data_IF_374233143901
#
_entry.id   IF_374233143901
#
_cell.length_a   1.000
_cell.length_b   1.000
_cell.length_c   1.000
_cell.angle_alpha   90.00
_cell.angle_beta   90.00
_cell.angle_gamma   90.00
#
_symmetry.space_group_name_H-M   'P 1'
#
loop_
_entity.id
_entity.type
_entity.pdbx_description
1 polymer ?
#
# COMPACT_ATOMS: atom_id res chain seq x y z
N UNK A 1 -28.54 67.22 12.64
CA UNK A 1 -29.09 65.36 12.85
C UNK A 1 -28.12 65.00 13.97
N UNK A 2 -28.16 64.27 14.37
CA UNK A 2 -27.39 63.09 15.39
C UNK A 2 -27.38 62.48 14.23
N UNK A 3 -25.97 61.70 14.18
CA UNK A 3 -25.88 60.72 13.70
C UNK A 3 -26.25 59.15 14.46
N UNK A 4 -26.48 58.06 13.97
CA UNK A 4 -27.25 57.19 15.38
C UNK A 4 -26.15 55.61 14.36
N UNK A 5 -26.12 54.54 15.44
CA UNK A 5 -25.43 53.63 15.72
C UNK A 5 -26.02 53.06 14.02
N UNK A 6 -24.48 52.19 13.87
CA UNK A 6 -24.96 51.00 12.72
C UNK A 6 -25.87 49.70 13.49
N UNK A 7 -26.44 49.05 12.24
CA UNK A 7 -27.52 48.11 12.40
C UNK A 7 -27.04 46.95 11.68
N UNK A 8 -27.45 45.61 12.25
CA UNK A 8 -27.69 44.37 11.09
C UNK A 8 -29.24 44.06 10.46
N UNK A 9 -28.83 44.07 9.29
CA UNK A 9 -30.64 43.15 8.68
C UNK A 9 -30.60 42.02 8.95
N UNK A 10 -31.58 41.60 8.27
CA UNK A 10 -32.39 40.44 8.96
C UNK A 10 -31.64 39.37 7.75
N UNK A 11 -30.95 39.69 7.35
CA UNK A 11 -29.81 38.78 6.11
C UNK A 11 -28.55 38.73 6.86
N UNK A 12 -28.07 39.25 8.23
CA UNK A 12 -27.38 39.45 8.72
C UNK A 12 -25.81 40.39 8.59
N UNK A 13 -25.93 41.33 7.83
CA UNK A 13 -25.51 42.19 6.74
C UNK A 13 -25.51 43.24 7.88
N UNK A 14 -24.32 43.66 8.18
CA UNK A 14 -24.28 44.98 9.23
C UNK A 14 -23.86 46.37 8.94
N UNK A 15 -24.66 47.16 8.89
CA UNK A 15 -24.76 48.59 7.80
C UNK A 15 -23.91 49.58 9.51
N UNK A 16 -22.74 50.31 8.85
CA UNK A 16 -22.18 51.54 9.87
C UNK A 16 -22.48 52.37 9.85
N UNK A 17 -22.61 52.75 11.50
CA UNK A 17 -23.23 54.46 11.35
C UNK A 17 -22.09 54.98 11.81
N UNK A 18 -22.17 56.35 11.50
CA UNK A 18 -21.15 57.42 11.96
C UNK A 18 -20.82 57.86 13.12
N UNK A 19 -21.03 56.97 14.03
CA UNK A 19 -20.43 56.81 15.40
C UNK A 19 -19.87 55.71 15.61
N UNK A 20 -19.38 54.90 15.01
CA UNK A 20 -18.51 53.58 14.69
C UNK A 20 -17.19 53.79 14.88
N UNK A 21 -16.58 54.24 16.00
CA UNK A 21 -15.00 54.99 15.67
C UNK A 21 -13.74 53.76 15.05
N UNK A 22 -13.25 54.05 13.96
CA UNK A 22 -12.19 54.04 13.48
C UNK A 22 -11.14 52.49 13.75
N UNK A 23 -11.83 51.86 14.64
CA UNK A 23 -10.77 50.53 14.90
C UNK A 23 -11.45 48.77 14.17
N UNK A 24 -12.39 49.29 12.78
CA UNK A 24 -13.39 48.34 12.13
C UNK A 24 -13.36 47.73 11.53
N UNK A 25 -12.07 48.24 10.74
CA UNK A 25 -12.05 47.56 9.35
C UNK A 25 -10.65 46.70 9.68
N UNK A 26 -9.29 47.21 10.36
CA UNK A 26 -8.50 46.36 10.58
C UNK A 26 -8.41 45.48 11.28
N UNK A 27 -9.08 45.53 12.32
CA UNK A 27 -9.99 43.96 12.78
C UNK A 27 -10.65 43.10 12.30
N UNK A 28 -11.27 43.80 11.73
CA UNK A 28 -11.81 42.74 10.11
C UNK A 28 -11.15 41.97 9.46
N UNK A 29 -10.31 42.67 8.54
CA UNK A 29 -9.29 42.34 7.81
C UNK A 29 -8.22 41.46 8.91
N UNK A 30 -7.86 41.72 9.91
CA UNK A 30 -7.10 40.80 10.72
C UNK A 30 -7.94 39.66 10.75
N UNK A 31 -8.82 39.75 11.46
CA UNK A 31 -9.65 37.99 11.69
C UNK A 31 -9.75 37.20 10.35
N UNK A 32 -10.49 38.32 9.35
CA UNK A 32 -10.13 37.27 8.01
C UNK A 32 -8.95 36.94 7.42
N UNK A 33 -7.73 37.12 7.96
CA UNK A 33 -6.83 37.03 7.50
C UNK A 33 -6.06 35.75 8.21
N UNK A 34 -6.92 35.72 9.93
CA UNK A 34 -6.55 34.67 10.52
C UNK A 34 -7.49 33.30 10.12
N UNK A 35 -8.87 34.01 9.97
CA UNK A 35 -9.40 32.73 9.94
C UNK A 35 -8.96 32.19 7.93
N UNK A 36 -8.85 32.69 7.09
CA UNK A 36 -8.18 32.12 6.06
C UNK A 36 -7.27 31.43 6.13
N UNK A 37 -6.16 31.79 7.32
CA UNK A 37 -5.06 31.15 7.17
C UNK A 37 -5.27 29.32 8.05
N UNK A 38 -6.01 29.78 9.19
CA UNK A 38 -6.34 28.63 9.61
C UNK A 38 -7.15 27.21 8.46
N UNK A 39 -7.93 28.01 7.96
CA UNK A 39 -8.71 27.55 7.07
C UNK A 39 -7.56 26.77 6.30
N UNK A 40 -6.98 27.51 5.55
CA UNK A 40 -5.83 27.08 4.62
C UNK A 40 -4.74 25.68 5.48
N UNK A 41 -4.46 26.02 6.95
CA UNK A 41 -3.57 25.03 7.41
C UNK A 41 -4.21 23.59 7.71
N UNK A 42 -5.98 23.15 7.70
CA UNK A 42 -6.52 22.40 7.84
C UNK A 42 -6.65 21.99 6.37
N UNK A 43 -6.74 22.77 5.10
CA UNK A 43 -6.92 22.16 3.75
C UNK A 43 -5.54 21.28 3.56
N UNK A 44 -4.28 22.07 3.83
CA UNK A 44 -3.00 21.18 3.45
C UNK A 44 -2.77 20.22 4.86
N UNK A 45 -3.02 20.05 5.82
CA UNK A 45 -2.64 19.10 6.64
C UNK A 45 -3.82 17.98 6.11
N UNK A 46 -4.85 18.17 5.38
CA UNK A 46 -6.08 16.96 4.74
C UNK A 46 -5.05 16.55 3.26
N UNK A 47 -4.15 17.29 2.53
CA UNK A 47 -3.90 17.15 1.49
C UNK A 47 -2.66 16.30 1.90
N UNK A 48 -1.67 16.75 2.81
CA UNK A 48 -0.28 15.94 3.03
C UNK A 48 -0.99 14.62 3.97
N UNK A 49 -1.62 14.25 4.29
CA UNK A 49 -2.74 13.15 4.79
C UNK A 49 -2.67 12.04 3.75
N UNK A 50 -3.71 12.96 2.48
CA UNK A 50 -4.42 12.14 1.48
C UNK A 50 -2.94 11.68 0.38
N UNK A 51 -2.04 12.27 0.59
CA UNK A 51 -0.49 12.45 -0.41
C UNK A 51 -0.10 11.20 0.53
N UNK A 52 0.34 10.65 1.63
CA UNK A 52 0.57 9.50 2.42
C UNK A 52 -0.49 8.32 2.18
N UNK A 53 -1.79 8.70 1.92
CA UNK A 53 -2.59 7.50 1.77
C UNK A 53 -2.59 7.11 0.39
N UNK A 54 -1.89 7.90 -0.58
CA UNK A 54 -2.01 7.73 -2.02
C UNK A 54 -0.90 6.42 -1.84
N UNK A 55 0.47 7.47 -1.64
CA UNK A 55 1.69 6.22 -1.13
C UNK A 55 1.54 5.37 -0.52
N UNK A 56 0.73 4.76 0.09
CA UNK A 56 0.27 3.51 0.50
C UNK A 56 -0.29 2.60 -0.07
N UNK A 57 -0.98 3.46 -0.76
CA UNK A 57 -1.88 2.90 -1.82
C UNK A 57 -1.32 1.97 -3.10
N UNK A 58 -0.08 2.77 -4.05
CA UNK A 58 0.52 2.53 -4.71
C UNK A 58 1.44 1.22 -4.18
N UNK A 59 2.06 1.12 -3.23
CA UNK A 59 2.52 0.56 -2.59
C UNK A 59 1.84 -0.78 -2.36
N UNK A 60 0.78 -1.39 -1.61
CA UNK A 60 0.11 -1.65 -1.55
C UNK A 60 -0.61 -2.85 -3.11
N UNK A 61 -0.74 -2.01 -4.00
CA UNK A 61 -1.16 -2.50 -4.84
C UNK A 61 -0.10 -2.70 -6.44
N UNK A 62 1.41 -2.51 -6.20
CA UNK A 62 2.05 -2.84 -6.75
C UNK A 62 2.20 -3.75 -7.36
N UNK A 63 2.15 -4.02 -8.71
CA UNK A 63 1.77 -5.49 -9.16
C UNK A 63 3.16 -5.30 -10.10
N UNK A 64 4.05 -6.76 -9.77
CA UNK A 64 5.13 -7.07 -10.66
C UNK A 64 5.15 -7.82 -11.98
N UNK A 65 4.17 -8.37 -12.47
CA UNK A 65 3.55 -9.34 -13.39
C UNK A 65 4.09 -10.80 -12.59
N UNK A 66 4.17 -11.71 -13.59
CA UNK A 66 4.65 -13.07 -13.50
C UNK A 66 5.98 -13.02 -14.03
N UNK A 67 7.19 -13.21 -12.95
CA UNK A 67 8.16 -13.38 -13.38
C UNK A 67 8.85 -14.91 -13.49
N UNK A 68 9.72 -15.61 -14.85
CA UNK A 68 10.30 -16.69 -14.23
C UNK A 68 11.36 -16.49 -13.33
N UNK A 69 11.43 -18.14 -11.95
CA UNK A 69 12.30 -18.26 -11.52
C UNK A 69 13.51 -18.88 -12.08
N UNK A 70 14.34 -18.50 -11.76
CA UNK A 70 15.83 -19.75 -11.80
C UNK A 70 15.64 -20.34 -11.18
N UNK A 71 15.17 -22.02 -11.19
CA UNK A 71 15.60 -23.42 -10.84
C UNK A 71 17.02 -23.63 -10.16
N UNK A 72 17.05 -24.02 -8.92
CA UNK A 72 18.53 -24.56 -8.36
C UNK A 72 18.88 -25.84 -9.62
N UNK A 73 20.35 -25.55 -9.42
CA UNK A 73 20.78 -27.44 -10.00
C UNK A 73 20.40 -28.28 -9.52
N UNK A 74 20.11 -29.29 -10.50
CA UNK A 74 19.29 -31.01 -10.13
C UNK A 74 17.84 -30.78 -10.34
N UNK A 75 16.98 -29.31 -10.74
CA UNK A 75 15.57 -29.10 -10.49
C UNK A 75 15.16 -28.90 -12.15
N UNK A 76 14.33 -28.94 -12.81
CA UNK A 76 14.13 -28.81 -14.01
C UNK A 76 12.59 -28.35 -14.07
N UNK A 77 12.23 -27.61 -14.68
CA UNK A 77 11.28 -27.21 -15.26
C UNK A 77 9.70 -28.28 -15.94
N UNK A 78 8.67 -28.20 -16.00
CA UNK A 78 7.90 -28.96 -17.13
C UNK A 78 7.42 -27.96 -17.81
N UNK A 79 7.62 -28.20 -19.20
CA UNK A 79 6.68 -27.60 -19.78
C UNK A 79 5.18 -26.84 -19.83
N UNK A 80 5.01 -26.23 -20.16
CA UNK A 80 3.56 -25.77 -20.18
C UNK A 80 2.97 -24.90 -18.01
N UNK A 81 4.50 -25.53 -17.28
CA UNK A 81 4.30 -25.15 -15.87
C UNK A 81 5.63 -24.56 -15.46
N UNK A 82 6.37 -23.79 -15.93
CA UNK A 82 7.57 -22.96 -15.59
C UNK A 82 7.18 -22.25 -14.41
N UNK A 83 8.17 -22.70 -13.67
CA UNK A 83 8.09 -21.78 -12.21
C UNK A 83 8.28 -20.37 -12.30
N UNK A 84 7.01 -19.43 -11.80
CA UNK A 84 7.39 -18.30 -11.57
C UNK A 84 6.61 -17.46 -10.45
N UNK A 85 7.20 -16.87 -10.07
CA UNK A 85 6.56 -15.51 -8.90
C UNK A 85 6.32 -14.38 -9.03
N UNK A 86 5.15 -13.76 -8.39
CA UNK A 86 4.37 -12.38 -8.80
C UNK A 86 3.83 -11.65 -7.44
N UNK A 87 4.66 -10.57 -7.19
CA UNK A 87 4.25 -9.67 -6.08
C UNK A 87 3.24 -8.56 -6.75
N UNK A 88 2.34 -9.10 -5.14
CA UNK A 88 1.12 -7.57 -5.80
C UNK A 88 0.89 -6.91 -3.93
N UNK A 89 1.58 -6.01 -3.97
CA UNK A 89 1.79 -4.97 -2.85
C UNK A 89 2.59 -6.27 -1.83
N UNK A 90 1.94 -6.42 -0.50
CA UNK A 90 3.31 -7.39 0.24
C UNK A 90 3.15 -9.02 -0.12
N UNK A 91 2.12 -9.56 -0.80
CA UNK A 91 1.52 -10.35 -1.05
C UNK A 91 2.64 -11.15 -2.14
N UNK A 92 3.00 -12.30 -2.35
CA UNK A 92 4.17 -13.25 -3.24
C UNK A 92 3.36 -14.13 -3.49
N UNK A 93 3.26 -14.55 -4.92
CA UNK A 93 2.75 -15.98 -5.40
C UNK A 93 3.28 -16.48 -6.12
N UNK A 94 3.38 -17.77 -5.95
CA UNK A 94 4.13 -18.65 -6.97
C UNK A 94 3.38 -19.56 -7.65
N UNK A 95 3.62 -20.15 -8.96
CA UNK A 95 3.23 -21.12 -9.56
C UNK A 95 3.50 -21.69 -10.51
N UNK A 96 3.40 -22.89 -10.49
CA UNK A 96 4.06 -23.72 -11.90
C UNK A 96 4.35 -25.40 -11.22
N UNK A 97 5.47 -25.65 -11.63
CA UNK A 97 5.92 -26.82 -10.87
C UNK A 97 7.51 -27.03 -11.48
N UNK A 98 8.48 -27.66 -10.53
CA UNK A 98 9.58 -28.05 -10.47
C UNK A 98 9.78 -29.91 -10.01
N UNK A 99 11.00 -30.58 -11.25
CA UNK A 99 11.10 -31.95 -10.78
C UNK A 99 12.38 -32.37 -10.39
N UNK A 100 12.55 -33.58 -10.64
CA UNK A 100 13.37 -34.10 -10.65
C UNK A 100 14.37 -33.48 -9.67
N UNK A 101 14.28 -32.95 -8.63
CA UNK A 101 15.58 -32.33 -7.84
C UNK A 101 15.06 -32.78 -6.54
N UNK A 102 16.14 -32.59 -5.09
CA UNK A 102 15.93 -32.66 -4.21
C UNK A 102 16.75 -31.54 -3.43
N UNK A 103 15.85 -31.07 -2.24
CA UNK A 103 15.83 -29.88 -1.10
C UNK A 103 15.06 -28.62 -1.84
N UNK A 104 15.94 -27.65 -1.75
CA UNK A 104 15.25 -26.22 -2.40
C UNK A 104 15.30 -26.20 -3.46
N UNK A 105 14.19 -25.76 -4.08
CA UNK A 105 13.81 -25.74 -5.74
C UNK A 105 14.28 -24.35 -6.44
N UNK A 106 13.91 -23.28 -5.92
CA UNK A 106 14.51 -21.90 -5.92
C UNK A 106 14.53 -21.05 -4.91
N UNK A 107 15.54 -19.99 -4.98
CA UNK A 107 15.44 -19.01 -3.81
C UNK A 107 14.54 -17.63 -4.21
N UNK A 108 14.20 -17.06 -3.35
CA UNK A 108 13.41 -15.94 -3.31
C UNK A 108 14.65 -14.82 -2.92
N UNK A 109 14.58 -13.40 -3.60
CA UNK A 109 15.30 -12.61 -3.61
C UNK A 109 15.25 -11.83 -2.46
N UNK A 110 15.82 -11.00 -1.65
CA UNK A 110 15.52 -9.89 -0.63
C UNK A 110 14.44 -9.33 -0.81
N UNK A 111 13.54 -9.20 0.12
CA UNK A 111 11.87 -8.54 -0.24
C UNK A 111 10.96 -9.04 -1.26
N UNK A 112 11.13 -10.58 -1.34
CA UNK A 112 9.76 -11.01 -1.58
C UNK A 112 10.34 -12.90 -0.04
N UNK A 113 10.89 -12.56 0.86
CA UNK A 113 11.04 -13.74 1.69
C UNK A 113 9.71 -13.88 3.00
N UNK A 114 9.72 -14.69 3.19
CA UNK A 114 8.80 -14.39 4.65
C UNK A 114 9.38 -13.96 5.96
N UNK A 115 8.87 -13.34 6.86
CA UNK A 115 9.44 -13.21 8.09
C UNK A 115 9.95 -14.39 8.95
N UNK A 116 8.99 -15.30 8.74
CA UNK A 116 9.26 -16.63 9.41
C UNK A 116 8.84 -17.87 8.29
N UNK A 117 9.61 -18.92 8.82
CA UNK A 117 9.40 -20.32 8.01
C UNK A 117 8.21 -20.55 7.67
N UNK A 118 7.63 -20.60 6.50
CA UNK A 118 6.17 -21.08 6.12
C UNK A 118 6.11 -22.39 5.49
N UNK A 119 4.77 -23.13 6.38
CA UNK A 119 4.96 -24.38 5.87
C UNK A 119 3.07 -24.57 4.97
N UNK A 120 2.97 -24.36 3.86
CA UNK A 120 1.54 -24.50 3.16
C UNK A 120 1.37 -25.45 2.19
N UNK A 121 0.17 -26.10 2.41
CA UNK A 121 -0.58 -26.88 1.53
C UNK A 121 -0.25 -27.42 -0.11
N UNK A 122 0.61 -28.19 -0.66
CA UNK A 122 1.34 -28.26 -1.46
C UNK A 122 0.50 -29.32 -2.33
N UNK A 123 0.19 -29.94 -3.72
CA UNK A 123 0.11 -31.09 -4.40
C UNK A 123 1.24 -31.52 -5.01
N UNK A 124 1.54 -32.89 -4.83
CA UNK A 124 2.28 -33.55 -5.95
C UNK A 124 2.10 -33.87 -7.15
N UNK A 125 2.55 -33.93 -8.57
CA UNK A 125 2.00 -34.09 -9.95
C UNK A 125 1.53 -35.49 -10.20
N UNK A 126 0.83 -36.15 -8.69
CA UNK A 126 0.14 -37.51 -8.88
C UNK A 126 -1.40 -36.90 -8.51
N UNK A 127 -1.27 -35.91 -7.31
CA UNK A 127 -2.72 -35.49 -6.43
C UNK A 127 -2.17 -35.90 -5.43
N UNK A 128 -0.97 -36.73 -4.80
CA UNK A 128 -1.19 -36.91 -3.36
C UNK A 128 -0.96 -35.43 -2.85
N UNK A 129 -1.05 -35.31 -1.24
CA UNK A 129 -0.48 -33.70 -0.25
C UNK A 129 0.85 -33.86 -0.33
N UNK A 130 0.91 -32.58 -0.41
CA UNK A 130 2.90 -32.10 0.15
C UNK A 130 2.83 -31.27 0.64
N UNK A 131 3.67 -30.38 1.37
CA UNK A 131 4.01 -29.25 1.76
C UNK A 131 5.14 -28.87 0.98
N UNK A 132 4.70 -27.31 1.07
CA UNK A 132 5.75 -26.43 0.06
C UNK A 132 6.01 -25.66 1.19
N UNK A 133 7.38 -25.82 1.53
CA UNK A 133 8.19 -24.90 2.66
C UNK A 133 8.86 -23.75 2.21
N UNK A 134 8.74 -22.84 2.71
CA UNK A 134 9.54 -21.31 2.31
C UNK A 134 10.42 -21.46 3.79
N UNK A 135 11.66 -21.26 3.50
CA UNK A 135 12.29 -20.59 4.85
C UNK A 135 12.74 -19.36 4.32
N UNK A 136 13.34 -18.24 5.61
CA UNK A 136 13.30 -17.03 5.59
C UNK A 136 14.42 -16.62 5.17
N UNK A 137 15.09 -17.46 4.53
CA UNK A 137 16.80 -17.43 3.49
C UNK A 137 16.04 -17.16 1.98
N UNK A 138 14.67 -17.29 1.80
CA UNK A 138 14.00 -17.42 0.51
C UNK A 138 13.98 -19.12 -0.12
N UNK A 139 14.59 -19.80 0.28
CA UNK A 139 14.75 -21.19 -0.31
C UNK A 139 13.32 -21.97 -0.08
N UNK A 140 12.83 -22.13 -1.47
CA UNK A 140 11.44 -23.27 -1.06
C UNK A 140 11.88 -24.29 -1.65
N UNK A 141 11.18 -24.80 -1.05
CA UNK A 141 11.33 -26.67 -0.62
C UNK A 141 9.98 -27.60 -0.77
N UNK A 142 9.95 -28.63 -1.71
CA UNK A 142 8.56 -29.36 -1.93
C UNK A 142 9.46 -30.92 -2.34
N UNK A 143 8.18 -31.63 -2.63
CA UNK A 143 8.73 -32.94 -2.81
C UNK A 143 9.35 -32.99 -4.11
N UNK A 144 9.57 -33.84 -5.10
CA UNK A 144 10.90 -34.25 -5.60
C UNK A 144 10.10 -33.48 -7.13
N UNK A 145 8.79 -33.29 -6.98
CA UNK A 145 7.79 -33.27 -8.14
C UNK A 145 6.61 -32.81 -8.09
N UNK A 146 6.57 -31.63 -7.33
CA UNK A 146 5.24 -31.02 -6.65
C UNK A 146 5.27 -29.60 -7.67
N UNK A 147 3.46 -29.13 -7.36
CA UNK A 147 3.39 -28.00 -8.14
C UNK A 147 3.46 -27.09 -6.90
N UNK A 148 4.18 -25.87 -7.52
CA UNK A 148 4.51 -24.64 -6.59
C UNK A 148 2.95 -23.48 -6.64
N UNK A 149 1.90 -23.72 -5.99
CA UNK A 149 1.26 -23.14 -5.78
C UNK A 149 0.53 -22.67 -4.97
N UNK A 150 1.11 -21.56 -4.45
CA UNK A 150 0.66 -20.91 -2.77
C UNK A 150 1.30 -19.35 -3.16
N UNK A 151 0.57 -19.08 -1.85
CA UNK A 151 0.54 -17.42 -1.81
C UNK A 151 1.11 -16.83 -0.12
N UNK A 152 1.90 -15.94 0.39
CA UNK A 152 2.39 -15.42 1.40
C UNK A 152 2.56 -14.04 1.62
N UNK A 153 3.01 -13.80 2.99
CA UNK A 153 2.94 -12.48 2.77
C UNK A 153 4.85 -12.48 2.76
N UNK A 154 5.14 -11.60 1.78
CA UNK A 154 6.81 -11.11 1.99
C UNK A 154 6.71 -10.48 3.16
N UNK A 155 8.25 -10.13 4.38
CA UNK A 155 8.82 -9.45 5.07
C UNK A 155 8.82 -7.98 4.30
N UNK A 156 8.80 -7.62 4.89
CA UNK A 156 9.01 -5.60 4.30
C UNK A 156 10.27 -5.18 4.22
#
# INVERSE_FOLDING_TARGET
>A
MSAGPGYTDAEGVYFFGEADEEALFSDLLNLLSTAVSAQLVLVRAGADTADGRLDDLEDATADTGWIDCTLKSGWSAVTDFTPQRRKIGPVVYLRGRAQSGSGACITLPAGWRPAQVMRLAGQTNTGAADSIRIDTNGDVTSSSSSYLSCSFVADA
#
